data_IF_335751194384
#
_entry.id   IF_335751194384
#
_cell.length_a   1.000
_cell.length_b   1.000
_cell.length_c   1.000
_cell.angle_alpha   90.00
_cell.angle_beta   90.00
_cell.angle_gamma   90.00
#
_symmetry.space_group_name_H-M   'P 1'
#
loop_
_entity.id
_entity.type
_entity.pdbx_description
1 polymer ?
#
# COMPACT_ATOMS: atom_id res chain seq x y z
N UNK A 1 46.72 -58.98 55.47
CA UNK A 1 45.94 -57.25 55.72
C UNK A 1 45.51 -57.52 54.15
N UNK A 2 44.39 -57.48 54.53
CA UNK A 2 43.71 -57.35 53.10
C UNK A 2 42.70 -56.29 53.33
N UNK A 3 43.03 -55.14 52.20
CA UNK A 3 42.20 -54.21 51.87
C UNK A 3 41.06 -54.33 50.60
N UNK A 4 39.86 -54.02 51.26
CA UNK A 4 38.66 -54.21 50.59
C UNK A 4 38.55 -52.66 50.03
N UNK A 5 39.07 -52.56 48.84
CA UNK A 5 38.25 -51.74 47.83
C UNK A 5 36.45 -51.53 47.90
N UNK A 6 35.95 -50.52 48.51
CA UNK A 6 34.49 -50.24 47.83
C UNK A 6 34.11 -49.47 47.21
N UNK A 7 33.75 -50.19 46.34
CA UNK A 7 33.59 -49.08 44.52
C UNK A 7 32.24 -48.36 44.96
N UNK A 8 32.14 -47.24 45.09
CA UNK A 8 30.85 -46.42 45.30
C UNK A 8 29.79 -45.81 43.58
N UNK A 9 29.26 -47.05 43.29
CA UNK A 9 28.14 -47.06 41.99
C UNK A 9 27.16 -45.35 42.45
N UNK A 10 27.69 -44.27 42.26
CA UNK A 10 26.94 -43.52 41.37
C UNK A 10 25.94 -43.17 40.30
N UNK A 11 24.78 -43.79 40.75
CA UNK A 11 23.66 -43.84 39.94
C UNK A 11 22.94 -42.23 39.74
N UNK A 12 23.84 -41.59 38.53
CA UNK A 12 23.05 -40.45 37.91
C UNK A 12 21.79 -40.39 37.49
N UNK A 13 20.60 -40.00 38.49
CA UNK A 13 19.91 -39.32 37.57
C UNK A 13 19.53 -38.50 37.10
N UNK A 14 19.64 -38.36 35.88
CA UNK A 14 19.39 -37.24 34.71
C UNK A 14 17.99 -37.33 34.83
N UNK A 15 17.25 -36.34 35.33
CA UNK A 15 16.10 -35.36 34.67
C UNK A 15 15.60 -35.88 33.41
N UNK A 16 14.90 -36.35 32.41
CA UNK A 16 14.32 -36.50 30.99
C UNK A 16 13.32 -34.94 31.33
N UNK A 17 14.12 -34.17 30.75
CA UNK A 17 13.27 -32.64 30.61
C UNK A 17 12.34 -33.45 29.33
N UNK A 18 10.79 -33.59 30.07
CA UNK A 18 9.93 -33.63 29.12
C UNK A 18 9.81 -32.46 28.40
N UNK A 19 9.92 -32.37 26.84
CA UNK A 19 9.55 -31.36 26.24
C UNK A 19 8.26 -31.05 26.60
N UNK A 20 7.65 -30.23 26.59
CA UNK A 20 6.38 -29.57 27.02
C UNK A 20 5.47 -29.48 25.44
N UNK A 21 5.43 -30.71 24.79
CA UNK A 21 4.57 -30.67 23.41
C UNK A 21 3.47 -29.40 23.70
N UNK A 22 3.67 -27.79 22.79
CA UNK A 22 2.92 -27.12 22.89
C UNK A 22 1.85 -27.33 22.28
N UNK A 23 0.98 -27.36 23.05
CA UNK A 23 -0.38 -28.00 22.75
C UNK A 23 -1.03 -26.75 22.42
N UNK A 24 -1.35 -26.71 20.77
CA UNK A 24 -1.93 -25.24 20.41
C UNK A 24 -3.34 -25.11 20.76
N UNK A 25 -3.41 -24.18 21.23
CA UNK A 25 -4.73 -23.99 21.67
C UNK A 25 -6.14 -23.53 20.61
N UNK A 26 -7.18 -24.14 20.00
CA UNK A 26 -8.11 -23.37 19.47
C UNK A 26 -9.31 -22.47 19.77
N UNK A 27 -8.91 -21.10 19.08
CA UNK A 27 -9.57 -20.08 19.67
C UNK A 27 -11.38 -20.27 18.91
N UNK A 28 -11.42 -20.69 17.69
CA UNK A 28 -12.56 -20.78 16.65
C UNK A 28 -12.34 -21.76 15.93
N UNK A 29 -13.70 -22.50 15.44
CA UNK A 29 -13.43 -23.25 14.09
C UNK A 29 -14.47 -22.59 13.41
N UNK A 30 -14.22 -22.45 11.97
CA UNK A 30 -14.95 -22.04 11.03
C UNK A 30 -14.98 -22.95 9.74
N UNK A 31 -16.15 -23.64 9.71
CA UNK A 31 -15.98 -24.92 8.91
C UNK A 31 -15.51 -25.78 8.92
N UNK A 32 -14.14 -26.18 7.97
CA UNK A 32 -12.96 -27.44 8.67
C UNK A 32 -11.88 -26.39 9.02
N UNK A 33 -11.90 -25.73 9.22
CA UNK A 33 -10.90 -24.56 9.82
C UNK A 33 -11.21 -24.18 10.95
N UNK A 34 -9.37 -24.11 11.19
CA UNK A 34 -8.92 -23.69 13.19
C UNK A 34 -8.77 -22.49 12.93
N UNK A 35 -8.83 -21.73 13.67
CA UNK A 35 -8.23 -19.98 14.42
C UNK A 35 -7.62 -20.51 15.46
N UNK A 36 -6.17 -20.48 15.75
CA UNK A 36 -4.92 -20.97 16.83
C UNK A 36 -5.29 -19.64 18.12
N UNK A 37 -4.59 -20.13 18.78
CA UNK A 37 -4.68 -18.67 19.64
C UNK A 37 -2.94 -17.98 19.41
N UNK A 38 -2.45 -18.72 18.69
CA UNK A 38 -1.11 -17.92 18.42
C UNK A 38 -1.26 -16.75 17.23
N UNK A 39 -2.16 -17.34 16.27
CA UNK A 39 -2.98 -16.45 15.43
C UNK A 39 -3.51 -15.63 15.34
N UNK A 40 -4.46 -15.66 16.71
CA UNK A 40 -5.25 -14.61 17.38
C UNK A 40 -4.36 -13.45 17.76
N UNK A 41 -2.70 -14.48 18.47
CA UNK A 41 -1.98 -13.02 19.27
C UNK A 41 -1.21 -12.03 18.44
N UNK A 42 -0.64 -12.90 16.75
CA UNK A 42 -0.02 -12.32 16.42
C UNK A 42 -0.63 -11.25 15.03
N UNK A 43 -2.15 -11.42 15.05
CA UNK A 43 -3.41 -10.47 13.81
C UNK A 43 -3.27 -9.17 15.28
N UNK A 44 -3.31 -9.39 16.87
CA UNK A 44 -3.26 -8.37 17.54
C UNK A 44 -2.09 -7.82 17.99
N UNK A 45 -1.21 -8.43 17.73
CA UNK A 45 0.24 -7.53 17.62
C UNK A 45 0.23 -6.88 16.39
N UNK A 46 0.17 -7.34 15.19
CA UNK A 46 -0.13 -6.95 14.13
C UNK A 46 -1.23 -5.76 13.81
N UNK A 47 -1.91 -5.32 14.47
CA UNK A 47 -3.45 -4.63 14.61
C UNK A 47 -2.58 -3.01 15.74
N UNK A 48 -1.51 -3.81 16.68
CA UNK A 48 -1.03 -2.83 17.70
C UNK A 48 -0.03 -1.85 16.74
N UNK A 49 0.84 -2.81 15.88
CA UNK A 49 1.78 -1.98 15.66
C UNK A 49 1.48 -1.14 14.00
N UNK A 50 0.05 -1.72 13.35
CA UNK A 50 -0.84 -0.74 12.58
C UNK A 50 -1.14 0.56 13.18
N UNK A 51 -1.79 0.59 14.05
CA UNK A 51 -1.89 1.65 14.99
C UNK A 51 -1.28 2.37 15.39
N UNK A 52 0.17 1.92 15.82
CA UNK A 52 1.32 2.93 16.84
C UNK A 52 1.63 3.44 15.21
N UNK A 53 2.01 2.69 13.83
CA UNK A 53 2.32 3.61 12.47
C UNK A 53 1.43 4.56 12.40
N UNK A 54 -0.30 4.19 12.21
CA UNK A 54 -1.04 5.42 11.86
C UNK A 54 -0.75 6.45 12.84
N UNK A 55 -1.27 6.58 13.63
CA UNK A 55 -1.34 7.75 14.44
C UNK A 55 -0.82 7.19 16.57
N UNK A 56 0.82 7.58 16.42
CA UNK A 56 1.31 7.36 17.58
C UNK A 56 0.91 8.03 18.63
N UNK A 57 0.43 9.09 18.27
CA UNK A 57 -0.40 9.80 19.85
C UNK A 57 -1.53 9.23 20.45
N UNK A 58 -2.41 8.32 19.47
CA UNK A 58 -3.40 7.50 20.09
C UNK A 58 -3.40 6.15 20.01
N UNK A 59 -2.45 5.72 19.49
CA UNK A 59 -2.10 4.36 19.64
C UNK A 59 -2.99 3.16 20.35
N UNK A 60 -2.98 3.31 21.63
CA UNK A 60 -3.37 2.78 22.83
C UNK A 60 -4.93 2.87 22.80
N UNK A 61 -5.70 3.55 22.89
CA UNK A 61 -6.62 3.71 22.27
C UNK A 61 -7.60 3.22 21.12
N UNK A 62 -6.39 3.55 20.02
CA UNK A 62 -6.97 3.07 18.56
C UNK A 62 -7.16 1.48 18.81
N UNK A 63 -6.06 0.64 19.47
CA UNK A 63 -5.64 -0.47 19.73
C UNK A 63 -7.12 -0.99 20.88
N UNK A 64 -7.22 -0.51 21.62
CA UNK A 64 -8.26 -0.78 22.49
C UNK A 64 -9.83 -0.75 21.93
N UNK A 65 -9.63 0.16 20.89
CA UNK A 65 -11.78 0.35 20.53
C UNK A 65 -11.61 -0.71 19.50
N UNK A 66 -10.31 -1.22 18.79
CA UNK A 66 -10.45 -2.66 17.49
C UNK A 66 -10.04 -3.49 18.01
N UNK A 67 -9.48 -4.09 19.05
CA UNK A 67 -8.58 -5.36 19.59
C UNK A 67 -9.92 -6.15 19.42
N UNK A 68 -10.89 -5.93 20.54
CA UNK A 68 -12.34 -6.53 20.19
C UNK A 68 -12.75 -7.70 18.95
N UNK A 69 -12.31 -6.79 17.79
CA UNK A 69 -12.87 -7.19 16.87
C UNK A 69 -12.10 -7.90 16.08
N UNK A 70 -10.86 -8.38 16.34
CA UNK A 70 -10.00 -9.21 15.87
C UNK A 70 -10.02 -10.86 15.75
N UNK A 71 -10.96 -10.97 16.31
CA UNK A 71 -11.55 -12.55 16.31
C UNK A 71 -12.87 -12.49 14.93
N UNK A 72 -13.63 -11.41 15.06
CA UNK A 72 -14.64 -11.34 13.82
C UNK A 72 -13.79 -11.26 12.75
N UNK A 73 -12.97 -10.32 12.87
CA UNK A 73 -12.24 -10.07 11.22
C UNK A 73 -11.41 -11.78 10.81
N UNK A 74 -10.90 -12.16 11.90
CA UNK A 74 -10.10 -13.66 11.24
C UNK A 74 -11.30 -14.44 10.73
N UNK A 75 -12.61 -14.34 11.80
CA UNK A 75 -13.67 -15.22 11.28
C UNK A 75 -14.24 -15.06 10.00
N UNK A 76 -13.94 -13.53 9.61
CA UNK A 76 -14.60 -12.98 8.16
C UNK A 76 -13.69 -13.77 7.21
N UNK A 77 -12.38 -13.47 7.65
CA UNK A 77 -11.17 -13.56 6.39
C UNK A 77 -11.41 -15.41 6.19
N UNK A 78 -11.77 -16.11 7.18
CA UNK A 78 -11.53 -17.84 6.88
C UNK A 78 -12.67 -18.02 6.21
N UNK A 79 -13.96 -16.78 6.58
CA UNK A 79 -15.11 -17.39 5.25
C UNK A 79 -14.43 -16.67 4.34
N UNK A 80 -14.08 -16.20 4.02
CA UNK A 80 -13.87 -15.14 2.29
C UNK A 80 -13.25 -16.35 2.04
N UNK A 81 -12.13 -17.18 1.99
CA UNK A 81 -10.85 -17.58 2.14
C UNK A 81 -11.72 -18.89 1.52
N UNK A 82 -12.78 -19.44 2.27
CA UNK A 82 -12.99 -20.85 2.14
C UNK A 82 -14.76 -20.59 1.00
N UNK A 83 -15.18 -18.96 0.48
CA UNK A 83 -15.88 -18.66 -0.68
C UNK A 83 -14.92 -18.95 -1.51
N UNK A 84 -13.34 -18.22 -1.27
CA UNK A 84 -12.64 -18.22 -2.82
C UNK A 84 -12.69 -19.55 -3.03
N UNK A 85 -12.19 -20.11 -2.27
CA UNK A 85 -11.70 -22.05 -2.91
C UNK A 85 -13.51 -22.39 -3.43
N UNK A 86 -14.49 -22.34 -2.66
CA UNK A 86 -15.86 -22.39 -3.78
C UNK A 86 -15.88 -22.27 -5.20
N UNK A 87 -15.52 -20.83 -5.29
CA UNK A 87 -15.40 -20.30 -6.41
C UNK A 87 -14.06 -20.36 -6.96
N UNK A 88 -13.09 -21.42 -6.94
CA UNK A 88 -12.24 -21.49 -7.86
C UNK A 88 -10.75 -20.74 -7.53
N UNK A 89 -11.30 -19.75 -6.96
CA UNK A 89 -9.86 -18.55 -6.83
C UNK A 89 -8.51 -19.14 -6.13
N UNK A 90 -7.54 -19.95 -6.80
CA UNK A 90 -6.26 -19.39 -6.13
C UNK A 90 -5.62 -18.51 -5.77
N UNK A 91 -5.41 -17.37 -6.29
CA UNK A 91 -4.76 -16.38 -6.42
C UNK A 91 -3.15 -16.29 -6.76
N UNK A 92 -3.13 -17.50 -7.31
CA UNK A 92 -1.40 -17.87 -7.60
C UNK A 92 -0.56 -17.04 -8.67
N UNK A 93 -1.27 -16.60 -9.90
CA UNK A 93 -0.86 -16.32 -10.88
C UNK A 93 -0.84 -14.59 -10.54
N UNK A 94 -1.46 -13.89 -9.79
CA UNK A 94 -1.61 -12.22 -9.14
C UNK A 94 -0.83 -12.42 -7.92
N UNK A 95 -0.66 -13.84 -7.08
CA UNK A 95 0.98 -13.34 -6.06
C UNK A 95 1.99 -13.41 -6.65
N UNK A 96 1.86 -14.23 -8.59
CA UNK A 96 3.31 -13.99 -8.72
C UNK A 96 3.78 -12.64 -9.30
N UNK A 97 2.89 -12.00 -10.09
CA UNK A 97 2.42 -11.13 -10.57
C UNK A 97 3.31 -9.55 -9.26
N UNK A 98 2.46 -9.52 -8.39
CA UNK A 98 2.56 -9.15 -7.25
C UNK A 98 4.01 -9.13 -6.29
N UNK A 99 4.90 -10.51 -6.14
CA UNK A 99 5.84 -10.82 -5.76
C UNK A 99 6.93 -9.73 -6.76
N UNK A 100 6.51 -9.84 -8.11
CA UNK A 100 7.71 -9.48 -9.32
C UNK A 100 7.50 -7.80 -9.33
N UNK A 101 6.37 -7.12 -8.91
CA UNK A 101 5.95 -5.36 -8.89
C UNK A 101 6.83 -5.27 -7.36
N UNK A 102 6.76 -5.88 -6.32
CA UNK A 102 7.25 -5.54 -5.40
C UNK A 102 8.69 -5.42 -5.37
N UNK A 103 9.72 -6.67 -6.05
CA UNK A 103 10.91 -6.91 -6.45
C UNK A 103 11.27 -5.74 -6.92
N UNK A 104 10.29 -5.11 -8.20
CA UNK A 104 10.91 -3.68 -9.09
C UNK A 104 10.35 -2.58 -8.61
N UNK A 105 9.69 -2.68 -7.42
CA UNK A 105 9.43 -0.92 -6.40
C UNK A 105 9.92 -0.72 -5.66
N UNK A 106 11.07 -2.08 -5.10
CA UNK A 106 12.20 -2.03 -4.22
C UNK A 106 13.54 -2.19 -4.84
N UNK A 107 13.59 -1.71 -6.38
CA UNK A 107 14.95 -1.62 -7.14
C UNK A 107 15.57 -3.21 -6.68
N UNK A 108 15.41 -4.63 -6.18
CA UNK A 108 15.91 -5.89 -6.31
C UNK A 108 15.93 -6.42 -7.45
N UNK A 109 17.47 -6.87 -7.83
CA UNK A 109 17.33 -8.03 -8.98
C UNK A 109 16.54 -9.05 -9.06
N UNK A 110 16.99 -9.71 -7.97
CA UNK A 110 16.44 -10.98 -7.89
C UNK A 110 15.28 -11.43 -6.83
N UNK A 111 14.47 -12.11 -7.17
CA UNK A 111 13.67 -13.04 -5.84
C UNK A 111 14.29 -13.60 -4.92
N UNK A 112 15.67 -13.59 -4.70
CA UNK A 112 16.23 -14.37 -3.64
C UNK A 112 16.21 -12.79 -2.86
N UNK A 113 16.92 -11.95 -3.18
CA UNK A 113 16.79 -10.35 -2.41
C UNK A 113 15.58 -10.12 -2.00
N UNK A 114 14.43 -10.01 -2.56
CA UNK A 114 12.89 -10.17 -1.97
C UNK A 114 12.37 -11.27 -0.75
N UNK A 115 13.16 -12.52 -0.93
CA UNK A 115 13.27 -13.16 0.12
C UNK A 115 13.98 -12.71 1.63
N UNK A 116 15.05 -12.48 1.28
CA UNK A 116 15.84 -11.72 2.64
C UNK A 116 15.42 -10.48 3.03
N UNK A 117 14.63 -10.09 1.69
CA UNK A 117 14.34 -8.40 2.52
C UNK A 117 12.89 -9.02 3.37
N UNK A 118 12.00 -9.85 3.25
CA UNK A 118 11.11 -10.70 4.14
C UNK A 118 11.82 -11.40 5.21
N UNK A 119 12.18 -11.97 5.01
CA UNK A 119 13.10 -12.56 6.81
C UNK A 119 13.59 -11.78 7.37
N UNK A 120 14.37 -10.62 6.73
CA UNK A 120 14.93 -9.80 7.44
C UNK A 120 14.04 -9.14 8.29
N UNK A 121 12.95 -9.23 8.50
CA UNK A 121 11.93 -8.77 9.39
C UNK A 121 11.22 -9.46 10.50
N UNK A 122 12.00 -10.86 10.19
CA UNK A 122 11.66 -11.64 11.38
C UNK A 122 10.24 -13.06 10.72
N UNK A 123 10.03 -12.61 9.88
CA UNK A 123 8.73 -13.09 8.85
C UNK A 123 8.92 -14.22 8.06
N UNK A 124 8.42 -15.77 8.09
CA UNK A 124 9.26 -16.25 7.13
C UNK A 124 8.30 -16.24 6.07
N UNK A 125 9.29 -16.41 4.48
CA UNK A 125 8.77 -16.14 3.28
C UNK A 125 7.87 -16.80 2.94
N UNK A 126 7.15 -18.09 3.56
CA UNK A 126 6.30 -18.54 3.21
C UNK A 126 4.97 -18.21 3.94
N UNK A 127 5.12 -17.83 4.88
CA UNK A 127 3.82 -16.85 5.40
C UNK A 127 3.69 -15.86 5.08
N UNK A 128 4.72 -14.98 4.58
CA UNK A 128 4.79 -13.57 4.02
C UNK A 128 3.55 -13.96 2.60
N UNK A 129 4.79 -15.23 1.39
CA UNK A 129 3.67 -15.15 0.52
C UNK A 129 2.09 -15.95 0.33
N UNK A 130 2.05 -16.53 1.55
CA UNK A 130 0.46 -17.08 2.54
C UNK A 130 -0.73 -16.20 2.71
N UNK A 131 -0.01 -14.89 3.55
CA UNK A 131 -0.63 -13.91 3.71
C UNK A 131 -1.06 -12.75 2.50
N UNK A 132 0.19 -12.88 1.36
CA UNK A 132 -0.53 -12.09 0.17
C UNK A 132 -1.47 -12.78 -0.61
N UNK A 133 -1.06 -13.71 -0.63
CA UNK A 133 -2.18 -15.37 -1.42
C UNK A 133 -3.77 -14.71 -0.88
N UNK A 134 -3.74 -14.94 0.64
CA UNK A 134 -5.05 -14.50 1.05
C UNK A 134 -5.68 -13.69 1.01
N UNK A 135 -5.25 -12.54 1.06
CA UNK A 135 -5.21 -11.01 0.62
C UNK A 135 -5.77 -10.93 -0.96
N UNK A 136 -5.15 -11.35 -1.58
CA UNK A 136 -5.71 -11.65 -3.10
C UNK A 136 -6.79 -12.14 -3.33
N UNK A 137 -7.28 -13.56 -2.51
CA UNK A 137 -8.11 -14.13 -3.27
C UNK A 137 -9.45 -13.46 -2.04
N UNK A 138 -9.40 -12.41 -1.23
CA UNK A 138 -10.19 -12.49 -0.08
C UNK A 138 -10.79 -10.85 -1.16
N UNK A 139 -9.87 -10.13 -1.14
CA UNK A 139 -10.27 -8.68 -2.78
C UNK A 139 -11.22 -9.55 -3.67
N UNK A 140 -9.98 -10.81 -4.38
CA UNK A 140 -11.14 -11.13 -5.67
C UNK A 140 -12.34 -11.31 -5.25
N UNK A 141 -13.01 -12.33 -4.07
CA UNK A 141 -13.69 -12.83 -3.91
C UNK A 141 -14.96 -11.57 -3.04
N UNK A 142 -14.45 -9.95 -2.90
CA UNK A 142 -15.37 -8.96 -2.53
C UNK A 142 -15.44 -8.71 -3.48
N UNK A 143 -14.78 -8.26 -4.56
CA UNK A 143 -15.06 -7.72 -5.85
C UNK A 143 -16.12 -8.46 -6.74
N UNK A 144 -15.67 -9.78 -6.81
CA UNK A 144 -16.48 -10.30 -7.65
C UNK A 144 -18.24 -10.84 -6.90
N UNK A 145 -18.44 -11.05 -5.71
CA UNK A 145 -19.34 -11.02 -4.92
C UNK A 145 -20.26 -10.07 -4.48
N UNK A 146 -19.42 -9.00 -4.24
CA UNK A 146 -20.11 -7.85 -3.59
C UNK A 146 -19.97 -6.73 -4.58
N UNK A 147 -18.40 -6.37 -5.09
CA UNK A 147 -18.25 -5.20 -5.96
C UNK A 147 -18.98 -5.11 -7.34
N UNK A 148 -18.65 -5.96 -7.85
CA UNK A 148 -19.29 -6.20 -9.28
C UNK A 148 -20.78 -6.22 -9.52
N UNK A 149 -21.84 -6.53 -8.27
CA UNK A 149 -23.21 -6.31 -7.90
C UNK A 149 -23.79 -4.68 -7.39
N UNK A 150 -22.41 -4.21 -7.10
CA UNK A 150 -22.92 -2.45 -7.05
C UNK A 150 -23.37 -1.89 -8.00
N UNK A 151 -24.60 -1.13 -7.97
CA UNK A 151 -24.90 -0.34 -9.25
C UNK A 151 -24.75 1.19 -8.75
N UNK A 152 -23.84 1.70 -9.67
CA UNK A 152 -24.15 3.44 -8.83
C UNK A 152 -24.84 4.13 -10.13
N UNK A 153 -25.54 4.50 -10.09
CA UNK A 153 -26.37 5.69 -11.23
C UNK A 153 -25.97 7.01 -10.99
N UNK A 154 -26.11 7.34 -12.70
CA UNK A 154 -26.29 8.41 -13.07
C UNK A 154 -27.09 9.51 -11.94
N UNK A 155 -27.80 9.15 -11.79
CA UNK A 155 -28.71 10.31 -10.66
C UNK A 155 -28.28 10.40 -9.24
N UNK A 156 -27.72 8.69 -8.97
CA UNK A 156 -26.82 8.82 -7.83
C UNK A 156 -25.19 9.88 -7.71
N UNK A 157 -24.72 9.70 -8.65
CA UNK A 157 -23.53 10.47 -8.91
C UNK A 157 -23.84 12.17 -9.24
N UNK A 158 -24.70 12.79 -9.45
CA UNK A 158 -25.41 13.96 -9.90
C UNK A 158 -25.57 14.13 -8.17
N UNK A 159 -26.38 13.79 -7.60
CA UNK A 159 -26.83 14.07 -6.34
C UNK A 159 -25.59 14.12 -5.51
N UNK A 160 -24.63 13.39 -5.79
CA UNK A 160 -23.76 13.33 -5.10
C UNK A 160 -22.67 14.13 -5.39
N UNK A 161 -22.44 14.56 -6.71
CA UNK A 161 -21.77 15.85 -6.60
C UNK A 161 -22.19 17.02 -6.65
N UNK A 162 -23.61 17.15 -6.35
CA UNK A 162 -24.61 18.44 -5.64
C UNK A 162 -24.31 18.53 -4.31
N UNK A 163 -23.92 17.84 -3.69
CA UNK A 163 -24.19 17.77 -2.13
C UNK A 163 -22.47 18.09 -1.66
N UNK A 164 -21.68 17.47 -2.64
CA UNK A 164 -20.27 17.30 -2.10
C UNK A 164 -19.43 19.05 -2.98
N UNK A 165 -20.35 20.14 -3.86
CA UNK A 165 -20.01 20.78 -4.48
C UNK A 165 -18.62 21.46 -3.57
N UNK A 166 -18.93 21.71 -2.54
CA UNK A 166 -18.10 22.62 -1.54
C UNK A 166 -16.51 21.61 -1.63
N UNK A 167 -16.40 20.43 -1.66
CA UNK A 167 -15.32 19.79 -1.21
C UNK A 167 -14.53 19.44 -2.39
N UNK A 168 -15.30 19.51 -3.39
CA UNK A 168 -15.12 19.71 -5.30
C UNK A 168 -14.01 20.58 -5.35
N UNK A 169 -14.62 21.88 -4.92
CA UNK A 169 -13.94 23.22 -5.31
C UNK A 169 -12.46 23.11 -4.93
N UNK A 170 -11.62 23.45 -5.65
CA UNK A 170 -10.23 23.03 -5.94
C UNK A 170 -9.57 24.77 -6.76
N UNK A 171 -8.17 24.88 -5.59
CA UNK A 171 -7.51 26.66 -6.39
C UNK A 171 -6.84 26.18 -7.60
N UNK A 172 -6.65 27.24 -8.22
CA UNK A 172 -6.51 27.21 -9.95
C UNK A 172 -4.91 26.92 -9.93
N UNK A 173 -4.72 25.78 -10.69
CA UNK A 173 -3.52 25.20 -10.93
C UNK A 173 -2.82 24.84 -12.55
N UNK A 174 -1.52 24.92 -12.80
CA UNK A 174 -1.24 24.72 -14.38
C UNK A 174 0.06 23.24 -14.01
N UNK A 175 0.26 22.60 -14.71
CA UNK A 175 1.23 21.68 -15.13
C UNK A 175 1.71 22.20 -16.22
N UNK A 176 3.35 22.22 -15.76
CA UNK A 176 3.80 23.54 -16.79
C UNK A 176 5.27 22.00 -16.73
N UNK A 177 6.12 21.69 -17.85
CA UNK A 177 6.92 21.06 -18.73
C UNK A 177 8.09 22.46 -19.12
N UNK A 178 9.50 22.27 -18.61
CA UNK A 178 10.61 23.50 -18.95
C UNK A 178 11.53 22.30 -19.92
N UNK A 179 12.07 23.19 -20.80
CA UNK A 179 13.30 22.98 -21.22
C UNK A 179 14.44 24.23 -20.72
N UNK A 180 15.31 23.98 -19.96
CA UNK A 180 16.41 24.87 -19.72
C UNK A 180 17.83 24.33 -20.14
N UNK A 181 18.20 25.66 -20.85
CA UNK A 181 19.33 25.97 -21.52
C UNK A 181 20.46 26.76 -20.74
N UNK A 182 20.90 26.18 -20.06
CA UNK A 182 22.07 26.52 -19.27
C UNK A 182 23.75 27.12 -19.98
N UNK A 183 23.85 28.43 -19.56
CA UNK A 183 25.30 28.75 -20.50
C UNK A 183 26.34 28.02 -20.12
N UNK A 184 27.21 27.49 -21.40
CA UNK A 184 28.20 26.67 -21.20
C UNK A 184 29.38 27.49 -20.58
N UNK A 185 29.49 27.47 -19.84
CA UNK A 185 31.39 28.23 -19.32
C UNK A 185 32.17 27.49 -19.81
N UNK A 186 33.51 28.34 -20.94
CA UNK A 186 34.54 27.72 -21.51
C UNK A 186 34.71 26.73 -20.22
N UNK A 187 35.28 25.88 -20.25
CA UNK A 187 36.50 24.85 -19.18
C UNK A 187 37.57 25.66 -19.07
N UNK A 188 37.40 26.52 -17.88
CA UNK A 188 38.68 27.13 -17.20
C UNK A 188 39.97 26.58 -17.22
N UNK A 189 41.00 26.69 -18.44
CA UNK A 189 42.01 25.82 -18.43
C UNK A 189 42.67 26.42 -17.28
N UNK A 190 43.16 26.10 -16.32
CA UNK A 190 43.54 25.89 -14.98
C UNK A 190 45.20 26.08 -15.06
N UNK A 191 45.85 26.81 -15.78
CA UNK A 191 47.09 27.04 -16.33
C UNK A 191 47.09 28.14 -16.81
N UNK A 192 45.84 29.53 -16.84
CA UNK A 192 46.66 30.60 -17.00
C UNK A 192 46.69 31.71 -15.59
N UNK A 193 47.40 31.55 -14.95
CA UNK A 193 47.48 32.41 -13.63
C UNK A 193 47.32 33.94 -14.12
N UNK A 194 46.08 35.16 -13.66
CA UNK A 194 45.89 36.53 -13.92
C UNK A 194 44.78 36.09 -15.43
N UNK A 195 43.54 35.95 -14.95
CA UNK A 195 42.70 36.35 -16.28
C UNK A 195 42.13 38.14 -16.05
N UNK A 196 42.41 38.52 -16.49
CA UNK A 196 41.75 39.91 -16.45
C UNK A 196 39.51 39.94 -16.26
N UNK A 197 39.56 40.62 -15.73
CA UNK A 197 38.21 39.81 -14.93
C UNK A 197 37.30 40.83 -15.79
N UNK A 198 37.79 41.59 -17.16
CA UNK A 198 36.49 41.78 -18.31
C UNK A 198 36.94 40.80 -19.07
N UNK A 199 38.03 39.91 -19.17
CA UNK A 199 37.84 38.78 -19.95
C UNK A 199 36.72 37.76 -20.03
N UNK A 200 36.87 37.77 -17.99
CA UNK A 200 35.89 36.58 -17.67
C UNK A 200 34.60 36.92 -17.78
N UNK A 201 34.17 38.48 -18.17
CA UNK A 201 32.66 38.95 -17.90
C UNK A 201 32.56 39.08 -19.35
N UNK A 202 33.35 39.04 -20.33
CA UNK A 202 33.44 38.84 -22.11
C UNK A 202 32.80 37.40 -22.44
N UNK A 203 33.62 36.13 -21.61
CA UNK A 203 33.63 34.48 -21.84
C UNK A 203 31.56 34.53 -21.21
N UNK A 204 31.59 35.34 -20.17
CA UNK A 204 30.42 34.67 -19.56
C UNK A 204 29.04 35.72 -20.22
N UNK A 205 29.19 36.35 -20.80
CA UNK A 205 28.52 37.15 -21.49
C UNK A 205 28.09 36.58 -23.15
N UNK A 206 29.11 36.24 -23.76
CA UNK A 206 29.25 34.89 -24.76
C UNK A 206 28.60 33.73 -25.08
N UNK A 207 28.50 32.74 -23.58
CA UNK A 207 28.22 31.85 -22.77
C UNK A 207 26.57 32.03 -23.03
N UNK A 208 26.41 33.49 -22.37
CA UNK A 208 24.41 33.88 -22.28
C UNK A 208 23.91 33.63 -23.64
N UNK A 209 25.16 34.61 -24.72
CA UNK A 209 24.21 34.77 -26.00
C UNK A 209 23.99 33.45 -26.75
N UNK A 210 25.24 33.00 -27.01
CA UNK A 210 25.37 31.24 -27.24
C UNK A 210 23.64 30.51 -26.73
N UNK A 211 23.53 30.28 -25.56
CA UNK A 211 22.51 29.75 -24.92
C UNK A 211 21.31 30.58 -25.10
N UNK A 212 21.17 31.95 -25.50
CA UNK A 212 20.15 32.38 -25.96
C UNK A 212 19.22 31.87 -27.33
N UNK A 213 20.79 32.06 -27.87
CA UNK A 213 20.37 31.66 -29.78
C UNK A 213 20.34 30.41 -29.65
N UNK A 214 20.67 29.39 -28.94
CA UNK A 214 19.80 28.05 -28.50
C UNK A 214 18.95 28.21 -28.26
N UNK A 215 18.31 28.47 -27.21
CA UNK A 215 16.67 28.23 -27.18
C UNK A 215 15.91 29.00 -27.63
N UNK A 216 16.03 30.21 -28.38
CA UNK A 216 15.45 30.49 -29.95
C UNK A 216 14.97 29.75 -30.82
N UNK A 217 16.48 28.66 -31.27
CA UNK A 217 16.30 28.03 -32.33
C UNK A 217 15.46 26.72 -31.96
N UNK A 218 15.68 26.37 -30.58
CA UNK A 218 14.81 24.87 -29.85
C UNK A 218 13.49 25.23 -30.31
N UNK A 219 12.73 27.00 -29.58
CA UNK A 219 11.55 27.40 -29.74
C UNK A 219 11.02 27.10 -31.13
N UNK A 220 11.87 27.82 -32.21
CA UNK A 220 11.58 28.14 -33.49
C UNK A 220 10.94 26.17 -33.71
N UNK A 221 11.86 25.39 -33.61
CA UNK A 221 11.73 24.06 -33.93
C UNK A 221 10.13 23.41 -33.04
N UNK A 222 10.23 23.69 -31.80
CA UNK A 222 9.10 23.52 -30.93
C UNK A 222 7.51 23.92 -31.87
N UNK A 223 7.34 25.45 -31.83
CA UNK A 223 6.24 26.15 -33.03
C UNK A 223 5.85 25.60 -34.65
N UNK A 224 7.46 24.74 -35.14
CA UNK A 224 7.16 24.14 -36.14
C UNK A 224 6.52 22.50 -36.48
N UNK A 225 6.35 22.46 -34.83
CA UNK A 225 5.84 21.17 -34.76
C UNK A 225 6.40 19.54 -34.19
N UNK A 226 7.68 20.15 -33.54
CA UNK A 226 8.78 19.02 -32.75
C UNK A 226 8.08 19.22 -31.61
N UNK A 227 7.91 17.63 -31.11
CA UNK A 227 7.81 17.33 -29.80
C UNK A 227 8.80 18.28 -28.71
N UNK A 228 8.22 18.53 -27.86
CA UNK A 228 8.46 19.38 -26.27
C UNK A 228 9.25 18.26 -25.99
N UNK A 229 8.54 17.32 -25.62
CA UNK A 229 9.08 16.29 -24.58
C UNK A 229 10.59 15.49 -25.15
N UNK A 230 10.87 15.38 -26.66
CA UNK A 230 11.97 14.65 -27.13
C UNK A 230 12.84 16.11 -27.04
N UNK A 231 12.67 17.49 -27.36
CA UNK A 231 13.67 18.14 -27.20
C UNK A 231 13.80 18.18 -25.94
N UNK A 232 12.93 18.63 -24.79
CA UNK A 232 13.16 18.59 -23.23
C UNK A 232 14.72 17.28 -22.89
N UNK A 233 14.11 16.17 -23.34
CA UNK A 233 15.42 14.66 -23.02
C UNK A 233 16.33 15.00 -23.95
N UNK A 234 16.66 15.78 -24.92
CA UNK A 234 17.71 15.95 -25.88
C UNK A 234 19.04 17.10 -25.44
N UNK A 235 18.40 18.35 -24.94
CA UNK A 235 18.66 19.41 -24.67
C UNK A 235 18.92 20.03 -23.49
N UNK A 236 17.43 19.82 -22.95
CA UNK A 236 17.44 20.61 -20.96
C UNK A 236 18.60 20.14 -20.21
N UNK A 237 19.35 20.78 -19.65
CA UNK A 237 20.07 21.16 -18.47
C UNK A 237 19.51 20.51 -17.46
N UNK A 238 17.79 21.12 -17.06
CA UNK A 238 17.21 20.72 -15.96
C UNK A 238 17.05 19.59 -15.45
N UNK A 239 16.74 19.18 -14.42
CA UNK A 239 16.60 17.76 -13.84
C UNK A 239 15.77 16.77 -14.04
N UNK A 240 14.47 17.78 -14.64
CA UNK A 240 13.15 17.37 -15.26
C UNK A 240 13.72 16.34 -16.72
N UNK A 241 14.61 16.88 -17.09
CA UNK A 241 15.15 16.39 -18.76
C UNK A 241 14.82 15.06 -19.29
N UNK A 242 14.75 14.03 -18.29
CA UNK A 242 14.66 12.27 -18.50
C UNK A 242 13.43 12.85 -18.56
N UNK A 243 12.60 13.12 -17.85
CA UNK A 243 11.06 13.14 -17.92
C UNK A 243 10.69 14.24 -18.90
N UNK A 244 11.14 14.18 -19.89
CA UNK A 244 10.35 15.23 -21.45
C UNK A 244 10.06 16.96 -20.49
N UNK A 245 10.89 17.03 -19.26
CA UNK A 245 11.14 18.52 -18.98
C UNK A 245 10.32 18.66 -18.04
N UNK A 246 8.92 17.61 -17.69
CA UNK A 246 7.94 17.74 -17.05
C UNK A 246 8.04 18.31 -14.99
N UNK A 247 7.83 18.72 -14.76
CA UNK A 247 7.79 19.92 -13.77
C UNK A 247 6.72 19.48 -12.61
N UNK A 248 5.51 18.91 -13.04
CA UNK A 248 4.38 18.49 -11.81
C UNK A 248 3.33 19.75 -12.56
N UNK A 249 2.51 19.52 -11.10
CA UNK A 249 1.66 20.67 -10.94
C UNK A 249 1.89 22.10 -9.61
N UNK A 250 1.84 23.01 -10.47
CA UNK A 250 2.21 24.32 -9.37
C UNK A 250 0.29 24.88 -9.04
N UNK A 251 0.16 25.08 -8.22
CA UNK A 251 -0.77 26.11 -6.99
C UNK A 251 -0.48 27.30 -7.61
N UNK A 252 -1.63 28.25 -7.67
CA UNK A 252 -1.61 30.08 -7.83
C UNK A 252 -0.52 30.12 -6.14
N UNK A 253 0.61 30.90 -6.50
CA UNK A 253 1.39 31.14 -5.27
C UNK A 253 2.60 30.44 -5.16
N UNK A 254 3.14 29.68 -6.13
CA UNK A 254 4.23 28.64 -5.37
C UNK A 254 5.11 29.16 -6.53
N UNK A 255 5.13 29.74 -7.56
CA UNK A 255 6.11 30.04 -8.48
C UNK A 255 6.15 31.51 -8.61
N UNK A 256 7.75 31.90 -8.49
CA UNK A 256 8.13 33.07 -8.64
C UNK A 256 6.87 33.90 -9.46
N UNK A 257 6.73 35.31 -9.12
CA UNK A 257 5.65 36.33 -9.63
C UNK A 257 5.21 36.51 -11.32
N UNK A 258 6.82 36.63 -11.77
CA UNK A 258 6.92 36.35 -13.31
C UNK A 258 6.61 35.67 -13.82
N UNK A 259 7.28 34.06 -13.40
CA UNK A 259 6.44 32.89 -14.37
C UNK A 259 5.48 32.86 -13.92
N UNK A 260 4.83 33.06 -12.80
CA UNK A 260 3.13 33.01 -12.51
C UNK A 260 1.92 33.42 -13.12
N UNK A 261 2.71 34.91 -13.65
CA UNK A 261 1.67 35.79 -14.02
C UNK A 261 1.73 35.27 -15.81
N UNK A 262 2.93 34.89 -16.62
CA UNK A 262 2.59 34.22 -17.47
C UNK A 262 2.11 33.16 -17.81
N UNK A 263 2.32 31.93 -17.10
CA UNK A 263 2.03 30.54 -17.31
C UNK A 263 0.76 30.74 -17.40
N UNK A 264 -0.34 30.99 -15.88
CA UNK A 264 -1.33 31.28 -15.47
C UNK A 264 -2.35 31.49 -16.41
N UNK A 265 -2.02 32.69 -16.96
CA UNK A 265 -2.47 33.72 -18.74
C UNK A 265 -2.80 32.54 -19.84
N UNK A 266 -1.65 31.69 -19.62
CA UNK A 266 -1.93 30.82 -20.89
C UNK A 266 -3.30 29.44 -20.60
N UNK A 267 -3.14 29.03 -22.23
CA UNK A 267 -4.14 28.08 -22.21
C UNK A 267 -3.37 26.33 -22.09
N UNK A 268 -3.94 25.19 -21.55
CA UNK A 268 -3.22 24.44 -21.92
C UNK A 268 -2.87 24.10 -23.14
N UNK A 269 -1.22 23.36 -23.80
CA UNK A 269 -0.49 23.26 -25.21
C UNK A 269 -0.01 24.67 -25.40
N UNK A 270 0.18 25.91 -24.88
CA UNK A 270 0.89 26.98 -25.17
C UNK A 270 2.18 26.96 -24.14
N UNK A 271 2.93 27.57 -25.11
CA UNK A 271 4.50 27.65 -24.66
C UNK A 271 4.78 29.22 -24.72
N UNK A 272 5.70 29.23 -24.01
CA UNK A 272 6.30 30.51 -23.47
C UNK A 272 7.31 31.56 -24.67
N UNK A 273 7.29 32.30 -24.57
CA UNK A 273 8.80 32.67 -24.99
C UNK A 273 9.80 32.61 -24.20
N UNK A 274 11.17 32.94 -25.01
CA UNK A 274 12.39 32.41 -24.16
C UNK A 274 12.04 33.03 -22.73
N UNK A 275 12.64 32.57 -21.58
CA UNK A 275 12.53 33.52 -20.53
C UNK A 275 13.93 33.12 -19.91
N UNK A 276 14.50 34.32 -19.71
CA UNK A 276 16.10 34.58 -18.77
C UNK A 276 15.67 33.82 -17.58
N UNK A 277 16.34 33.58 -16.69
CA UNK A 277 16.47 33.11 -15.78
C UNK A 277 17.99 33.64 -14.71
N UNK A 278 18.06 33.05 -13.48
CA UNK A 278 19.71 32.97 -13.13
C UNK A 278 20.33 31.85 -13.45
N UNK A 279 19.55 30.66 -13.98
CA UNK A 279 20.31 29.26 -14.05
C UNK A 279 20.34 29.66 -15.69
N UNK A 280 19.93 30.17 -16.60
CA UNK A 280 20.21 30.53 -18.25
C UNK A 280 18.70 30.82 -18.42
N UNK A 281 18.54 30.22 -19.92
CA UNK A 281 17.18 30.57 -20.61
C UNK A 281 16.13 29.25 -20.66
N UNK A 282 14.62 29.79 -20.16
CA UNK A 282 13.62 28.37 -19.87
C UNK A 282 12.71 28.82 -21.25
N UNK A 283 12.22 27.62 -21.43
CA UNK A 283 11.26 27.94 -22.32
C UNK A 283 10.14 26.71 -21.57
N UNK A 284 9.20 27.45 -21.48
CA UNK A 284 7.51 26.59 -20.44
C UNK A 284 6.78 26.05 -21.44
N UNK A 285 5.82 25.11 -21.34
CA UNK A 285 5.02 24.52 -21.53
C UNK A 285 3.58 24.43 -20.91
N UNK A 286 2.56 24.97 -20.89
CA UNK A 286 1.43 24.57 -19.88
C UNK A 286 1.17 23.24 -20.56
N UNK A 287 0.92 22.37 -20.00
CA UNK A 287 0.19 21.06 -20.50
C UNK A 287 -0.82 20.66 -19.53
N UNK A 288 -1.17 21.39 -18.49
CA UNK A 288 -2.68 21.18 -18.23
C UNK A 288 -2.87 22.43 -17.72
N UNK A 289 -4.05 23.15 -17.58
CA UNK A 289 -4.28 24.22 -16.81
C UNK A 289 -6.15 24.23 -16.42
N UNK A 290 -6.05 23.60 -15.05
CA UNK A 290 -7.36 23.93 -13.86
C UNK A 290 -7.51 25.38 -13.72
N UNK A 291 -8.71 25.41 -14.08
CA UNK A 291 -8.81 26.70 -13.10
C UNK A 291 -9.73 26.71 -12.35
N UNK A 292 -9.46 27.87 -11.44
CA UNK A 292 -10.33 27.63 -9.95
C UNK A 292 -11.89 27.69 -10.05
N UNK A 293 -12.19 26.67 -8.60
CA UNK A 293 -13.94 26.58 -8.56
C UNK A 293 -13.99 25.39 -8.59
N UNK A 294 -15.43 25.11 -8.78
CA UNK A 294 -15.65 23.70 -8.97
C UNK A 294 -15.79 22.98 -10.38
N UNK A 295 -14.72 21.93 -10.57
CA UNK A 295 -14.43 21.25 -11.73
C UNK A 295 -16.31 20.84 -12.60
N UNK A 296 -16.60 21.20 -13.67
CA UNK A 296 -17.29 20.46 -14.29
C UNK A 296 -17.57 18.57 -13.63
N UNK A 297 -18.74 17.90 -14.00
CA UNK A 297 -19.00 16.98 -13.21
C UNK A 297 -18.42 15.99 -14.04
N UNK A 298 -18.27 15.94 -15.55
CA UNK A 298 -17.43 14.97 -16.40
C UNK A 298 -16.07 15.03 -16.05
N UNK A 299 -15.32 16.21 -15.33
CA UNK A 299 -14.31 16.16 -14.94
C UNK A 299 -13.20 15.24 -13.91
N UNK A 300 -14.78 14.84 -12.88
CA UNK A 300 -15.10 14.57 -11.65
C UNK A 300 -15.68 13.03 -11.71
N UNK A 301 -16.25 12.83 -12.59
CA UNK A 301 -16.77 11.09 -12.59
C UNK A 301 -16.38 10.48 -11.97
N UNK A 302 -15.48 10.14 -12.61
CA UNK A 302 -14.41 8.86 -12.06
C UNK A 302 -14.11 9.32 -10.58
N UNK A 303 -13.50 10.22 -9.90
CA UNK A 303 -14.00 10.46 -8.48
C UNK A 303 -14.81 10.23 -8.27
N UNK A 304 -16.05 11.04 -8.11
CA UNK A 304 -17.32 10.23 -7.88
C UNK A 304 -17.89 8.90 -7.51
N UNK A 305 -17.36 7.96 -8.81
CA UNK A 305 -17.85 6.83 -8.78
C UNK A 305 -17.10 5.96 -7.97
N UNK A 306 -15.25 6.79 -7.48
CA UNK A 306 -15.18 5.42 -6.77
C UNK A 306 -15.58 6.07 -5.63
N UNK A 307 -15.54 7.13 -5.05
CA UNK A 307 -16.18 7.67 -3.85
C UNK A 307 -17.26 6.73 -3.19
N UNK A 308 -18.39 7.02 -4.14
CA UNK A 308 -19.38 6.05 -4.26
C UNK A 308 -19.56 4.64 -4.10
N UNK A 309 -18.62 4.04 -4.93
CA UNK A 309 -18.10 2.69 -4.99
C UNK A 309 -17.66 2.36 -3.35
N UNK A 310 -16.93 2.97 -2.74
CA UNK A 310 -16.41 2.99 -1.40
C UNK A 310 -17.64 2.76 -0.28
N UNK A 311 -18.07 3.95 -0.31
CA UNK A 311 -19.38 4.35 0.28
C UNK A 311 -20.41 3.33 0.50
N UNK A 312 -20.54 2.73 -1.10
CA UNK A 312 -21.98 1.42 -1.00
C UNK A 312 -21.12 0.27 -0.64
N UNK A 313 -20.00 -0.32 -0.93
CA UNK A 313 -18.90 -1.44 -0.59
C UNK A 313 -19.32 -1.78 0.54
N UNK A 314 -18.68 -0.98 1.85
CA UNK A 314 -18.77 -1.13 3.50
C UNK A 314 -20.48 -2.12 3.62
N UNK A 315 -21.20 -1.52 3.88
CA UNK A 315 -22.44 -1.89 3.93
C UNK A 315 -22.66 -3.23 3.09
N UNK A 316 -22.64 -3.30 2.28
CA UNK A 316 -23.13 -4.53 1.31
C UNK A 316 -22.06 -5.55 1.66
N UNK A 317 -20.66 -5.33 1.66
CA UNK A 317 -19.64 -6.00 2.51
C UNK A 317 -20.70 -6.44 3.71
N UNK A 318 -20.53 -6.17 4.66
CA UNK A 318 -21.35 -6.85 5.88
C UNK A 318 -22.35 -7.41 5.98
N UNK A 319 -23.57 -6.66 5.13
CA UNK A 319 -24.92 -7.96 4.50
C UNK A 319 -23.78 -9.42 4.11
N UNK A 320 -23.02 -9.18 3.12
CA UNK A 320 -22.77 -10.25 2.21
C UNK A 320 -21.63 -11.38 3.84
N UNK A 321 -21.20 -10.62 4.63
CA UNK A 321 -20.49 -11.66 5.71
C UNK A 321 -21.21 -12.14 6.02
N UNK A 322 -22.59 -10.97 7.00
CA UNK A 322 -23.70 -11.52 8.08
C UNK A 322 -24.10 -13.19 7.12
N UNK A 323 -24.88 -13.26 5.90
CA UNK A 323 -25.13 -14.58 5.22
C UNK A 323 -24.12 -15.40 5.43
N UNK A 324 -22.78 -14.85 5.13
CA UNK A 324 -21.88 -16.16 5.01
C UNK A 324 -21.86 -16.98 6.37
N UNK A 325 -21.45 -16.20 7.45
CA UNK A 325 -21.95 -16.63 8.67
C UNK A 325 -23.19 -17.27 9.50
N UNK A 326 -24.06 -17.11 8.59
CA UNK A 326 -25.74 -17.26 8.57
C UNK A 326 -25.31 -19.38 8.15
N UNK A 327 -24.73 -19.09 6.93
CA UNK A 327 -24.38 -20.22 6.05
C UNK A 327 -23.40 -21.32 6.56
N UNK A 328 -22.64 -20.47 7.57
CA UNK A 328 -21.28 -21.34 8.22
C UNK A 328 -21.26 -21.72 9.12
N UNK A 329 -20.89 -23.02 9.39
CA UNK A 329 -20.27 -23.41 11.15
C UNK A 329 -19.03 -22.86 11.72
N UNK A 330 -19.93 -22.21 12.48
CA UNK A 330 -18.45 -20.88 13.11
C UNK A 330 -18.75 -21.79 14.90
N UNK A 331 -17.92 -21.88 15.66
CA UNK A 331 -18.10 -22.37 16.91
C UNK A 331 -16.24 -21.93 18.02
N UNK A 332 -17.10 -20.91 18.52
CA UNK A 332 -15.87 -20.28 18.91
C UNK A 332 -15.62 -20.72 20.54
N UNK A 333 -14.16 -20.74 20.99
CA UNK A 333 -14.00 -20.97 22.39
C UNK A 333 -14.40 -20.74 23.47
N UNK A 334 -14.53 -21.23 24.69
CA UNK A 334 -14.71 -20.58 26.10
C UNK A 334 -13.61 -19.39 26.48
N UNK A 335 -13.97 -18.22 26.94
CA UNK A 335 -13.24 -17.35 27.15
C UNK A 335 -13.26 -15.94 25.84
N UNK A 336 -13.51 -16.46 24.54
CA UNK A 336 -13.44 -15.94 23.22
C UNK A 336 -14.65 -15.03 22.77
N UNK A 337 -14.83 -13.97 22.63
CA UNK A 337 -15.86 -13.09 22.07
C UNK A 337 -15.91 -12.85 20.66
N UNK A 338 -16.71 -13.66 19.74
CA UNK A 338 -16.65 -13.10 18.14
C UNK A 338 -18.01 -11.50 18.21
N UNK A 339 -17.12 -10.49 18.10
CA UNK A 339 -18.57 -9.26 17.90
C UNK A 339 -19.25 -9.33 16.60
N UNK A 340 -18.95 -10.58 16.01
CA UNK A 340 -19.33 -10.69 14.37
C UNK A 340 -20.81 -11.44 14.41
N UNK A 341 -20.79 -12.32 15.74
CA UNK A 341 -21.80 -13.26 15.72
C UNK A 341 -23.50 -12.82 15.52
N UNK A 342 -24.28 -13.51 14.73
CA UNK A 342 -25.73 -12.89 14.44
C UNK A 342 -26.22 -14.05 15.34
N UNK A 343 -27.99 -13.60 15.64
CA UNK A 343 -28.46 -14.49 16.21
C UNK A 343 -29.20 -15.52 15.63
N UNK A 344 -28.95 -15.51 13.53
CA UNK A 344 -29.82 -16.44 13.06
C UNK A 344 -28.06 -17.47 12.23
N UNK A 345 -27.20 -17.62 12.87
CA UNK A 345 -26.01 -17.97 12.83
C UNK A 345 -26.55 -19.77 12.84
N UNK A 346 -26.61 -20.90 12.35
CA UNK A 346 -26.45 -22.16 12.29
C UNK A 346 -25.76 -22.62 13.29
N UNK A 347 -27.03 -22.98 14.57
CA UNK A 347 -26.06 -23.69 15.69
C UNK A 347 -25.47 -24.96 15.48
N UNK A 348 -24.42 -25.40 15.58
CA UNK A 348 -23.47 -26.33 15.57
C UNK A 348 -24.46 -27.62 16.00
N UNK A 349 -24.58 -28.19 14.76
CA UNK A 349 -25.03 -29.41 14.90
C UNK A 349 -24.08 -30.64 15.69
N UNK A 350 -23.49 -30.72 16.88
CA UNK A 350 -22.91 -31.37 17.54
C UNK A 350 -23.17 -33.10 16.98
N UNK A 351 -22.31 -33.82 16.06
CA UNK A 351 -22.67 -35.02 15.80
C UNK A 351 -22.24 -35.62 17.04
N UNK A 352 -22.76 -36.97 16.73
CA UNK A 352 -23.30 -38.00 18.31
C UNK A 352 -21.52 -38.17 18.48
N UNK A 353 -20.81 -38.13 17.59
CA UNK A 353 -19.28 -39.03 17.64
C UNK A 353 -18.48 -37.87 18.21
N UNK A 354 -18.96 -36.65 17.79
CA UNK A 354 -18.06 -35.51 18.70
C UNK A 354 -18.06 -35.62 20.25
N UNK A 355 -19.67 -36.09 20.96
CA UNK A 355 -20.38 -36.54 21.93
C UNK A 355 -18.99 -37.44 22.65
N UNK A 356 -19.28 -38.68 21.91
CA UNK A 356 -18.43 -39.83 22.47
C UNK A 356 -17.12 -39.80 22.25
N UNK A 357 -16.06 -38.80 22.18
CA UNK A 357 -14.65 -38.44 21.92
C UNK A 357 -14.51 -37.70 23.51
N UNK A 358 -15.57 -36.91 23.60
CA UNK A 358 -15.37 -35.87 24.56
C UNK A 358 -15.63 -36.32 25.82
N UNK A 359 -16.89 -37.52 25.85
CA UNK A 359 -16.87 -38.20 27.26
C UNK A 359 -15.94 -39.19 27.09
N UNK A 360 -15.22 -39.90 26.20
CA UNK A 360 -14.39 -40.61 26.46
C UNK A 360 -12.87 -40.28 27.06
N UNK A 361 -12.65 -38.83 26.36
CA UNK A 361 -11.46 -37.89 27.16
C UNK A 361 -12.06 -37.39 28.44
N UNK A 362 -13.33 -37.03 28.78
CA UNK A 362 -13.47 -36.37 30.29
C UNK A 362 -13.73 -37.88 31.63
N UNK A 363 -14.23 -39.30 30.39
CA UNK A 363 -13.34 -40.38 31.68
C UNK A 363 -12.28 -40.75 31.29
N UNK A 364 -11.24 -40.83 30.74
CA UNK A 364 -9.53 -41.09 30.74
C UNK A 364 -9.13 -39.84 31.53
N UNK A 365 -9.48 -38.82 32.01
CA UNK A 365 -9.08 -37.56 32.81
C UNK A 365 -9.70 -37.97 34.24
N UNK A 366 -11.06 -38.42 34.11
CA UNK A 366 -11.06 -38.96 35.82
C UNK A 366 -10.63 -40.06 36.45
N UNK A 367 -10.31 -40.80 35.58
CA UNK A 367 -9.74 -41.98 35.70
C UNK A 367 -8.22 -41.92 36.48
N UNK A 368 -7.27 -41.19 35.47
CA UNK A 368 -6.17 -40.79 36.16
C UNK A 368 -6.07 -39.81 37.28
N UNK A 369 -7.17 -39.19 37.29
CA UNK A 369 -7.06 -38.37 38.72
C UNK A 369 -8.08 -39.15 40.22
N UNK A 370 -8.38 -40.28 39.88
CA UNK A 370 -8.73 -41.01 41.09
C UNK A 370 -7.70 -42.27 41.30
N UNK A 371 -7.07 -42.68 40.13
CA UNK A 371 -5.94 -43.48 40.49
C UNK A 371 -4.54 -43.11 40.78
N UNK A 372 -4.51 -41.70 41.19
CA UNK A 372 -3.44 -41.08 42.37
C UNK A 372 -3.68 -41.03 43.28
N UNK A 373 -4.96 -41.06 44.16
CA UNK A 373 -5.23 -41.55 45.35
C UNK A 373 -5.04 -42.70 46.00
#
# INVERSE_FOLDING_TARGET
MKKTVLMLLCLSFVPALAAAQVVEEIVARVNGQIITRSEFNRSKDQLRDDVKQQDPNNADKLFSDREKDVLRDLIDQQLLLDKGKDLGITGDTDLIKRLDQMRKDMKLETMEELEKAATSQGISYEDFKQNMRNQIITQKVIGEEVGSRLNITTEEQQKFYDEHKSELEQPESIRLSEILIAPQKPAANAAAGGQDADAAKQADAAALATAEAKANELLKQIRAGASFDEIAKKNSAGPSAAQGGDLGVFKRGTLAKELEDRTFAMKSGQITDVIRTKQGYVILKVTDHQMAGIPPMKDVTAKIQDALYYEKLQPALRAYLTKLREDAYIKVADGYVDTGHSANETQPVETASAKESDAKNLKKKKKKILGKL
#
